data_IF_061946883151
#
_entry.id   IF_061946883151
#
_cell.length_a   1.000
_cell.length_b   1.000
_cell.length_c   1.000
_cell.angle_alpha   90.00
_cell.angle_beta   90.00
_cell.angle_gamma   90.00
#
_symmetry.space_group_name_H-M   'P 1'
#
loop_
_entity.id
_entity.type
_entity.pdbx_description
1 polymer ?
#
# COMPACT_ATOMS: atom_id res chain seq x y z
N UNK A 1 3.85 -32.26 -43.23
CA UNK A 1 3.98 -31.03 -42.97
C UNK A 1 2.99 -30.32 -42.35
N UNK A 2 4.13 -30.73 -40.72
CA UNK A 2 3.61 -30.50 -39.52
C UNK A 2 4.07 -29.15 -39.03
N UNK A 3 3.12 -28.22 -38.75
CA UNK A 3 3.47 -26.67 -38.37
C UNK A 3 2.95 -27.05 -37.07
N UNK A 4 4.52 -27.01 -36.28
CA UNK A 4 4.22 -26.36 -34.40
C UNK A 4 4.48 -25.16 -34.31
N UNK A 5 3.23 -24.33 -34.38
CA UNK A 5 2.91 -23.13 -33.72
C UNK A 5 3.93 -23.03 -31.87
N UNK A 6 4.52 -22.76 -32.34
CA UNK A 6 5.13 -22.14 -30.60
C UNK A 6 4.35 -20.71 -30.07
N UNK A 7 3.98 -20.88 -29.23
CA UNK A 7 2.83 -20.17 -28.66
C UNK A 7 3.98 -18.97 -27.56
N UNK A 8 4.41 -18.18 -27.99
CA UNK A 8 5.67 -17.35 -26.86
C UNK A 8 4.72 -17.13 -25.97
N UNK A 9 4.22 -17.32 -24.65
CA UNK A 9 3.94 -17.00 -23.55
C UNK A 9 4.54 -16.05 -23.54
N UNK A 10 4.04 -14.26 -23.52
CA UNK A 10 4.99 -13.35 -22.89
C UNK A 10 4.43 -13.62 -21.57
N UNK A 11 5.11 -14.33 -20.38
CA UNK A 11 5.40 -13.52 -18.92
C UNK A 11 5.05 -12.29 -18.93
N UNK A 12 4.42 -11.71 -18.42
CA UNK A 12 4.24 -10.73 -18.01
C UNK A 12 4.97 -10.34 -16.43
N UNK A 13 6.51 -9.69 -16.37
CA UNK A 13 7.25 -9.35 -15.66
C UNK A 13 6.93 -8.63 -14.09
N UNK A 14 6.77 -9.40 -13.20
CA UNK A 14 6.12 -8.90 -11.82
C UNK A 14 7.38 -8.34 -10.92
N UNK A 15 6.81 -7.38 -10.45
CA UNK A 15 7.69 -6.63 -9.45
C UNK A 15 7.31 -6.91 -8.13
N UNK A 16 7.76 -7.48 -7.55
CA UNK A 16 6.96 -8.06 -5.50
C UNK A 16 8.14 -6.80 -4.77
N UNK A 17 7.44 -6.27 -3.77
CA UNK A 17 7.74 -5.75 -2.48
C UNK A 17 7.72 -6.33 -1.50
N UNK A 18 7.88 -6.52 -0.56
CA UNK A 18 7.94 -6.69 1.30
C UNK A 18 7.16 -5.54 1.60
N UNK A 19 5.88 -5.69 1.34
CA UNK A 19 5.01 -4.73 2.78
C UNK A 19 4.39 -5.55 3.08
N UNK A 20 4.38 -5.15 4.82
CA UNK A 20 3.71 -5.68 5.77
C UNK A 20 2.40 -4.76 6.05
N UNK A 21 1.55 -4.72 5.90
CA UNK A 21 0.47 -3.81 6.83
C UNK A 21 -0.24 -4.25 7.71
N UNK A 22 0.07 -3.65 9.06
CA UNK A 22 -0.51 -3.49 10.68
C UNK A 22 -1.78 -2.59 10.29
N UNK A 23 -2.54 -3.40 10.58
CA UNK A 23 -4.03 -2.12 10.98
C UNK A 23 -4.43 -2.61 12.54
N UNK A 24 -4.20 -1.57 13.33
CA UNK A 24 -4.51 -1.75 14.83
C UNK A 24 -3.77 -2.62 15.26
N UNK A 25 -2.41 -2.91 15.21
CA UNK A 25 -1.42 -3.48 15.94
C UNK A 25 -1.51 -5.41 15.23
N UNK A 26 -2.49 -5.74 14.25
CA UNK A 26 -2.87 -6.82 13.94
C UNK A 26 -2.34 -7.09 12.61
N UNK A 27 -1.74 -8.42 12.05
CA UNK A 27 -1.55 -7.83 10.66
C UNK A 27 -3.30 -8.51 9.64
N UNK A 28 -2.87 -7.15 8.94
CA UNK A 28 -3.80 -6.83 7.45
C UNK A 28 -3.98 -8.47 6.48
N UNK A 29 -5.02 -9.26 6.67
CA UNK A 29 -5.46 -10.09 5.59
C UNK A 29 -6.23 -10.01 5.12
N UNK A 30 -7.36 -9.10 5.26
CA UNK A 30 -8.48 -8.51 4.13
C UNK A 30 -8.49 -7.44 3.76
N UNK A 31 -7.29 -7.53 2.84
CA UNK A 31 -7.54 -6.19 1.79
C UNK A 31 -7.87 -6.37 0.85
N UNK A 32 -8.54 -5.15 -0.08
CA UNK A 32 -8.94 -5.35 -1.60
C UNK A 32 -8.54 -3.96 -1.99
N UNK A 33 -8.51 -4.14 -3.59
CA UNK A 33 -9.06 -2.86 -4.18
C UNK A 33 -7.41 -1.92 -4.12
N UNK A 34 -6.34 -2.65 -3.96
CA UNK A 34 -4.95 -1.90 -3.71
C UNK A 34 -4.33 -1.37 -4.75
N UNK A 35 -4.43 0.31 -4.82
CA UNK A 35 -4.10 1.00 -5.87
C UNK A 35 -2.87 2.34 -5.67
N UNK A 36 -2.21 2.16 -6.55
CA UNK A 36 -1.07 3.02 -6.13
C UNK A 36 -1.93 4.22 -7.25
N UNK A 37 -2.17 5.34 -6.83
CA UNK A 37 -2.13 6.99 -7.74
C UNK A 37 -0.98 7.49 -7.64
N UNK A 38 -0.47 7.56 -8.75
CA UNK A 38 1.33 8.23 -9.62
C UNK A 38 0.92 9.13 -10.07
N UNK A 39 0.80 10.14 -9.06
CA UNK A 39 1.09 12.03 -9.98
C UNK A 39 1.97 12.63 -10.02
N UNK A 40 2.06 12.56 -11.37
CA UNK A 40 3.30 13.76 -12.32
C UNK A 40 2.84 14.54 -12.73
N UNK A 41 3.77 15.60 -13.44
CA UNK A 41 2.90 17.32 -13.81
C UNK A 41 2.21 17.50 -14.88
N UNK A 42 2.40 16.43 -15.34
CA UNK A 42 1.27 16.51 -16.78
C UNK A 42 -0.25 15.41 -16.63
N UNK A 43 0.16 14.51 -16.00
CA UNK A 43 -0.86 12.92 -15.93
C UNK A 43 -0.77 12.74 -14.22
N UNK A 44 -2.02 11.70 -14.15
CA UNK A 44 -2.26 11.06 -13.02
C UNK A 44 -2.70 9.46 -13.59
N UNK A 45 -2.00 8.45 -13.23
CA UNK A 45 -2.10 7.23 -13.62
C UNK A 45 -2.93 6.46 -12.05
N UNK A 46 -3.32 5.54 -12.42
CA UNK A 46 -3.94 4.25 -10.98
C UNK A 46 -3.43 3.11 -11.82
N UNK A 47 -2.72 2.74 -10.84
CA UNK A 47 -1.80 1.52 -10.65
C UNK A 47 -2.86 0.56 -10.26
N UNK A 48 -3.30 -0.26 -10.07
CA UNK A 48 -3.54 -1.48 -9.37
C UNK A 48 -2.75 -2.55 -9.46
N UNK A 49 -2.55 -3.01 -7.89
CA UNK A 49 -1.73 -3.78 -7.18
C UNK A 49 -2.22 -4.91 -6.97
N UNK A 50 -1.40 -6.31 -6.66
CA UNK A 50 -1.68 -7.13 -5.92
C UNK A 50 -1.53 -7.39 -4.38
N UNK A 51 -1.98 -7.79 -3.50
CA UNK A 51 -1.71 -7.60 -1.89
C UNK A 51 -1.82 -8.85 -1.72
N UNK A 52 -1.07 -9.62 -0.77
CA UNK A 52 -0.98 -10.59 0.46
C UNK A 52 0.10 -9.94 1.70
N UNK A 53 -0.41 -10.62 2.98
CA UNK A 53 0.56 -10.27 3.78
C UNK A 53 1.98 -10.44 3.71
N UNK A 54 2.25 -9.74 3.24
CA UNK A 54 4.19 -9.38 3.52
C UNK A 54 4.53 -9.28 1.72
N UNK A 55 3.54 -9.26 0.72
CA UNK A 55 3.87 -9.05 -0.46
C UNK A 55 3.10 -7.99 -0.88
N UNK A 56 3.29 -6.90 -2.06
CA UNK A 56 2.83 -6.03 -2.74
C UNK A 56 3.52 -6.37 -4.40
N UNK A 57 2.67 -6.54 -4.83
CA UNK A 57 2.91 -7.01 -6.57
C UNK A 57 2.41 -6.03 -7.24
N UNK A 58 3.41 -5.69 -8.44
CA UNK A 58 2.38 -4.87 -9.55
C UNK A 58 3.58 -4.94 -11.08
N UNK A 59 3.06 -5.02 -12.17
CA UNK A 59 3.69 -5.39 -13.72
C UNK A 59 4.83 -4.52 -13.34
N UNK A 60 6.17 -5.04 -13.83
CA UNK A 60 7.26 -4.58 -14.39
C UNK A 60 7.35 -2.99 -14.96
N UNK A 61 6.82 -2.95 -15.62
CA UNK A 61 6.13 -1.97 -16.71
C UNK A 61 5.59 -0.66 -15.73
N UNK A 62 4.71 -0.91 -15.19
CA UNK A 62 4.01 -0.02 -14.16
C UNK A 62 5.08 0.40 -13.11
N UNK A 63 5.98 -0.43 -12.48
CA UNK A 63 7.37 0.10 -11.35
C UNK A 63 8.09 1.14 -12.16
N UNK A 64 8.55 0.63 -13.08
CA UNK A 64 9.26 1.92 -14.12
C UNK A 64 8.37 3.36 -13.96
N UNK A 65 7.11 3.25 -14.66
CA UNK A 65 6.52 4.43 -14.64
C UNK A 65 6.55 5.33 -12.72
N UNK A 66 6.26 4.57 -11.95
CA UNK A 66 6.23 4.86 -10.61
C UNK A 66 7.97 5.68 -10.38
N UNK A 67 9.13 4.99 -10.88
CA UNK A 67 10.57 5.17 -10.15
C UNK A 67 10.67 6.32 -11.00
N UNK A 68 10.20 6.44 -12.25
CA UNK A 68 10.10 7.88 -12.86
C UNK A 68 11.07 8.84 -12.52
N UNK A 69 11.57 10.27 -12.60
CA UNK A 69 11.69 11.71 -12.24
C UNK A 69 10.53 12.21 -12.48
N UNK A 70 9.56 12.11 -13.49
CA UNK A 70 8.57 13.06 -13.83
C UNK A 70 7.51 12.77 -11.99
N UNK A 71 7.25 11.46 -11.51
CA UNK A 71 6.75 11.27 -10.44
C UNK A 71 6.88 12.21 -9.66
N UNK A 72 5.68 12.79 -9.45
CA UNK A 72 5.87 13.83 -7.77
C UNK A 72 5.36 13.36 -6.56
N UNK A 73 4.25 12.92 -6.63
CA UNK A 73 3.28 12.43 -5.66
C UNK A 73 2.97 10.72 -5.80
N UNK A 74 3.06 10.19 -4.83
CA UNK A 74 2.36 8.63 -4.97
C UNK A 74 1.08 8.84 -3.96
N UNK A 75 0.12 8.35 -4.07
CA UNK A 75 -1.06 7.59 -2.85
C UNK A 75 -0.84 6.34 -3.23
N UNK A 76 -1.06 5.30 -2.08
CA UNK A 76 -1.20 4.58 -1.99
C UNK A 76 -2.65 4.79 -1.28
N UNK A 77 -3.83 3.35 -1.89
CA UNK A 77 -5.13 3.59 -1.27
C UNK A 77 -5.55 1.59 -1.22
N UNK A 78 -6.32 1.89 0.06
CA UNK A 78 -6.99 0.06 -0.37
C UNK A 78 -8.36 0.21 0.57
N UNK A 79 -8.69 -0.91 0.71
CA UNK A 79 -9.91 -1.55 1.36
C UNK A 79 -9.36 -2.21 2.53
N UNK A 80 -9.88 -2.21 3.49
CA UNK A 80 -9.76 -3.11 4.71
C UNK A 80 -10.96 -3.86 5.40
N UNK A 81 -11.19 -4.84 5.52
CA UNK A 81 -12.50 -5.66 6.15
C UNK A 81 -12.01 -6.06 7.67
N UNK A 82 -12.39 -5.89 8.51
CA UNK A 82 -12.22 -6.07 10.16
C UNK A 82 -13.36 -7.19 10.66
N UNK A 83 -12.69 -8.67 10.08
CA UNK A 83 -13.26 -9.76 10.50
C UNK A 83 -13.51 -10.61 11.84
N UNK A 84 -12.68 -9.93 12.83
CA UNK A 84 -12.57 -10.29 13.99
C UNK A 84 -13.53 -9.51 14.98
N UNK A 85 -14.51 -8.28 14.26
CA UNK A 85 -14.84 -6.92 14.86
C UNK A 85 -16.28 -8.14 15.27
N UNK A 86 -16.19 -8.10 16.28
CA UNK A 86 -17.87 -9.17 17.18
C UNK A 86 -19.02 -8.72 17.16
N UNK A 87 -19.20 -7.67 16.52
CA UNK A 87 -20.59 -6.77 16.40
C UNK A 87 -21.04 -6.36 15.11
N UNK A 88 -19.77 -6.73 14.11
CA UNK A 88 -20.13 -5.93 12.71
C UNK A 88 -18.81 -6.24 12.12
N UNK A 89 -18.53 -6.45 10.68
CA UNK A 89 -17.60 -6.39 9.87
C UNK A 89 -17.43 -5.01 9.40
N UNK A 90 -16.43 -4.40 9.92
CA UNK A 90 -15.91 -3.21 10.16
C UNK A 90 -15.15 -2.82 8.77
N UNK A 91 -15.54 -1.78 7.76
CA UNK A 91 -14.82 -1.48 6.41
C UNK A 91 -14.34 -0.11 7.03
N UNK A 92 -12.97 -0.53 6.03
CA UNK A 92 -12.11 0.82 6.06
C UNK A 92 -11.65 0.89 5.34
N UNK A 93 -11.47 2.70 4.65
CA UNK A 93 -10.80 2.84 3.19
C UNK A 93 -9.38 3.92 3.65
N UNK A 94 -8.64 3.78 3.40
CA UNK A 94 -7.29 4.40 3.63
C UNK A 94 -7.13 4.54 2.14
N UNK A 95 -6.14 6.08 2.51
CA UNK A 95 -5.41 6.97 0.93
C UNK A 95 -4.17 7.31 2.26
N UNK A 96 -3.29 7.25 1.64
CA UNK A 96 -1.63 7.33 2.00
C UNK A 96 -0.59 7.99 1.50
N UNK A 97 -0.20 9.05 1.70
CA UNK A 97 0.76 9.46 0.65
C UNK A 97 2.12 8.72 1.11
N UNK A 98 2.57 8.29 -0.20
CA UNK A 98 3.77 7.44 -0.32
C UNK A 98 5.03 7.77 -0.89
N UNK A 99 6.50 7.49 -0.37
CA UNK A 99 7.33 7.72 -0.97
C UNK A 99 7.43 7.18 -1.99
N UNK A 100 8.28 6.88 -3.18
CA UNK A 100 8.65 6.25 -4.12
C UNK A 100 10.01 5.17 -3.81
N UNK A 101 10.94 6.28 -2.98
CA UNK A 101 11.96 5.73 -2.57
C UNK A 101 11.67 4.37 -1.12
N UNK A 102 10.83 4.37 -1.20
CA UNK A 102 9.89 3.12 0.15
C UNK A 102 10.17 2.07 -0.62
N UNK A 103 9.50 1.64 -2.33
CA UNK A 103 9.82 0.90 -2.74
C UNK A 103 11.20 0.52 -3.04
N UNK A 104 12.22 0.85 -2.88
CA UNK A 104 13.18 0.74 -3.03
C UNK A 104 14.00 -0.46 -1.58
N UNK A 105 13.21 -0.02 -0.32
CA UNK A 105 13.78 -0.50 0.82
C UNK A 105 13.58 -2.06 0.82
N UNK A 106 14.20 -2.92 1.30
CA UNK A 106 14.16 -4.02 1.34
C UNK A 106 12.79 -4.38 1.93
N UNK A 107 11.99 -4.14 3.29
CA UNK A 107 10.87 -4.40 3.01
C UNK A 107 10.42 -3.14 3.72
N UNK A 108 9.04 -2.96 4.50
CA UNK A 108 8.26 -2.05 4.67
C UNK A 108 7.24 -2.31 5.66
N UNK A 109 7.08 -1.90 6.86
CA UNK A 109 5.56 -2.21 7.55
C UNK A 109 5.13 -0.83 8.10
N UNK A 110 4.34 -0.80 7.34
CA UNK A 110 2.85 -0.08 7.24
C UNK A 110 1.87 -0.28 8.54
N UNK A 111 2.30 0.68 9.43
CA UNK A 111 1.46 0.86 10.47
C UNK A 111 0.21 1.80 10.36
N UNK A 112 -1.30 1.38 10.77
CA UNK A 112 -2.28 1.97 10.81
C UNK A 112 -3.26 1.77 11.98
N UNK A 113 -3.46 2.83 12.90
CA UNK A 113 -4.05 3.22 13.86
C UNK A 113 -5.24 3.98 13.91
N UNK A 114 -6.36 3.08 14.07
CA UNK A 114 -7.65 3.82 13.75
C UNK A 114 -8.83 4.68 14.77
N UNK A 115 -8.95 5.76 14.71
CA UNK A 115 -9.11 6.37 16.13
C UNK A 115 -10.81 6.58 16.51
N UNK A 116 -11.44 5.43 15.66
CA UNK A 116 -12.59 4.64 16.44
C UNK A 116 -11.99 4.18 17.76
N UNK A 117 -11.05 3.88 17.52
CA UNK A 117 -10.37 2.80 19.01
C UNK A 117 -9.40 4.20 20.12
N UNK A 118 -10.60 4.48 21.04
CA UNK A 118 -10.23 5.11 22.19
C UNK A 118 -8.60 5.04 22.49
N UNK A 119 -8.30 4.26 22.58
CA UNK A 119 -6.63 4.05 22.57
C UNK A 119 -5.85 4.88 21.44
N UNK A 120 -6.09 4.85 20.03
CA UNK A 120 -5.16 5.90 19.58
C UNK A 120 -5.55 6.91 19.51
N UNK A 121 -6.93 7.48 19.79
CA UNK A 121 -7.48 8.59 19.59
C UNK A 121 -6.73 9.37 20.54
N UNK A 122 -6.13 8.72 21.64
CA UNK A 122 -5.29 9.60 22.96
C UNK A 122 -4.10 9.43 22.41
N UNK A 123 -3.85 8.35 21.97
CA UNK A 123 -2.03 8.08 21.62
C UNK A 123 -1.53 9.25 20.66
N UNK A 124 -2.90 9.64 19.64
CA UNK A 124 -2.00 9.78 18.43
C UNK A 124 -2.49 10.89 18.05
N UNK A 125 -1.37 12.26 17.50
CA UNK A 125 -2.65 14.01 17.15
C UNK A 125 -2.88 13.30 16.07
N UNK A 126 -4.37 13.86 15.58
CA UNK A 126 -4.64 13.87 14.22
C UNK A 126 -3.79 14.79 13.26
N UNK A 127 -3.66 13.97 12.24
CA UNK A 127 -2.59 14.45 11.32
C UNK A 127 -3.27 16.21 10.44
N UNK A 128 -4.53 16.27 10.67
CA UNK A 128 -5.48 17.20 10.24
C UNK A 128 -7.02 17.01 11.37
N UNK A 129 -8.06 17.61 10.63
CA UNK A 129 -8.95 18.02 11.84
C UNK A 129 -9.64 16.73 11.53
N UNK A 130 -10.07 16.35 10.39
CA UNK A 130 -10.93 15.49 10.24
C UNK A 130 -10.19 13.58 9.55
N UNK A 131 -9.00 13.57 10.19
CA UNK A 131 -8.46 12.46 10.25
C UNK A 131 -9.26 11.14 11.02
N UNK A 132 -9.16 10.16 10.20
CA UNK A 132 -9.66 9.12 11.04
C UNK A 132 -9.26 8.18 11.62
N UNK A 133 -7.60 8.25 11.38
CA UNK A 133 -6.50 7.02 11.44
C UNK A 133 -5.37 7.73 11.53
N UNK A 134 -4.73 7.24 12.62
CA UNK A 134 -2.94 7.42 12.50
C UNK A 134 -1.81 6.59 11.66
N UNK A 135 -0.92 6.85 10.88
CA UNK A 135 0.00 5.91 10.31
C UNK A 135 1.46 6.42 10.37
N UNK A 136 2.20 5.39 10.30
CA UNK A 136 3.99 5.24 10.39
C UNK A 136 3.95 4.46 9.36
N UNK A 137 5.34 4.44 9.24
CA UNK A 137 6.10 3.43 8.74
C UNK A 137 7.56 3.05 9.06
N UNK A 138 7.91 1.79 8.96
CA UNK A 138 9.25 1.29 9.50
C UNK A 138 9.93 0.20 8.62
N UNK A 139 10.98 0.33 8.44
CA UNK A 139 12.26 -0.37 7.88
C UNK A 139 13.14 -1.43 8.65
N UNK A 140 12.66 -1.64 10.00
CA UNK A 140 13.04 -2.58 10.94
C UNK A 140 14.53 -2.00 11.22
N UNK A 141 15.50 -0.89 11.10
CA UNK A 141 16.79 -0.71 11.38
C UNK A 141 17.06 0.36 12.17
N UNK A 142 16.22 1.78 11.89
CA UNK A 142 16.55 3.15 12.31
C UNK A 142 15.70 3.88 12.63
N UNK A 143 14.28 4.09 13.03
CA UNK A 143 13.34 4.45 13.37
C UNK A 143 12.02 4.26 12.69
N UNK A 144 10.96 4.67 13.81
CA UNK A 144 9.61 4.07 13.07
C UNK A 144 9.32 5.74 12.35
N UNK A 145 8.44 6.26 10.91
CA UNK A 145 8.53 7.48 10.74
C UNK A 145 6.93 7.54 11.05
N UNK A 146 6.62 8.71 11.42
CA UNK A 146 5.06 8.81 11.37
C UNK A 146 4.97 9.85 10.51
N UNK A 147 4.03 9.19 9.64
CA UNK A 147 3.16 9.83 8.13
C UNK A 147 2.23 10.43 8.58
N UNK A 148 2.73 11.82 8.37
CA UNK A 148 1.51 13.13 8.37
C UNK A 148 1.12 13.54 7.45
#
# INVERSE_FOLDING_TARGET
MSFLYSFSIISQETKNFDLIILVDEELATNISNIHLQVISQNDTINIGASYHPGNLSLPQKRFEQIMSDKTKTIVMSFNYFNSKSKNRLKHYSYRISYNKNWLKESFNILRIYNFDKRKYRKKYNPAFEYATFARELDFGWYSIIPLK
#
